data_IF_172652438797
#
_entry.id   IF_172652438797
#
_cell.length_a   1.000
_cell.length_b   1.000
_cell.length_c   1.000
_cell.angle_alpha   90.00
_cell.angle_beta   90.00
_cell.angle_gamma   90.00
#
_symmetry.space_group_name_H-M   'P 1'
#
loop_
_entity.id
_entity.type
_entity.pdbx_description
1 polymer ?
#
# COMPACT_ATOMS: atom_id res chain seq x y z
N UNK A 1 -8.75 1.61 -26.53
CA UNK A 1 -8.73 0.67 -25.53
C UNK A 1 -9.35 0.91 -24.82
N UNK A 2 -10.80 0.43 -24.81
CA UNK A 2 -12.15 0.46 -23.39
C UNK A 2 -11.36 0.52 -21.89
N UNK A 3 -11.73 1.48 -21.69
CA UNK A 3 -10.74 1.68 -20.28
C UNK A 3 -12.43 0.29 -19.14
N UNK A 4 -11.80 -0.51 -19.25
CA UNK A 4 -13.51 -1.14 -18.08
C UNK A 4 -13.14 -0.80 -16.87
N UNK A 5 -13.76 -0.33 -15.82
CA UNK A 5 -13.75 -0.49 -14.41
C UNK A 5 -13.43 -1.38 -14.22
N UNK A 6 -12.72 -1.30 -13.19
CA UNK A 6 -12.50 -3.34 -12.08
C UNK A 6 -14.09 -3.16 -11.57
N UNK A 7 -14.11 -4.66 -11.54
CA UNK A 7 -15.70 -5.14 -11.18
C UNK A 7 -15.80 -4.87 -9.60
N UNK A 8 -16.65 -4.73 -9.06
CA UNK A 8 -16.59 -4.80 -7.44
C UNK A 8 -15.85 -5.27 -6.56
N UNK A 9 -15.88 -6.71 -6.90
CA UNK A 9 -14.89 -7.61 -6.36
C UNK A 9 -13.16 -7.21 -6.46
N UNK A 10 -12.73 -6.51 -7.35
CA UNK A 10 -11.64 -6.27 -7.45
C UNK A 10 -11.36 -4.94 -6.82
N UNK A 11 -12.13 -4.34 -7.01
CA UNK A 11 -12.56 -2.81 -6.15
C UNK A 11 -12.20 -3.22 -4.35
N UNK A 12 -13.03 -4.14 -3.98
CA UNK A 12 -12.73 -4.68 -2.54
C UNK A 12 -11.54 -5.20 -2.17
N UNK A 13 -11.19 -6.17 -3.50
CA UNK A 13 -9.60 -7.14 -3.09
C UNK A 13 -8.84 -5.62 -2.75
N UNK A 14 -9.01 -4.63 -3.82
CA UNK A 14 -8.04 -3.66 -3.79
C UNK A 14 -7.33 -2.78 -2.72
N UNK A 15 -8.67 -2.25 -2.12
CA UNK A 15 -9.30 -1.50 -0.76
C UNK A 15 -8.50 -3.00 0.40
N UNK A 16 -9.04 -3.74 0.37
CA UNK A 16 -8.24 -5.01 1.72
C UNK A 16 -6.48 -4.91 1.36
N UNK A 17 -6.36 -4.95 0.32
CA UNK A 17 -4.73 -4.46 -0.27
C UNK A 17 -3.91 -3.51 0.31
N UNK A 18 -4.65 -2.49 0.06
CA UNK A 18 -4.40 -1.06 0.58
C UNK A 18 -4.03 -0.66 2.08
N UNK A 19 -5.40 -1.28 2.77
CA UNK A 19 -4.98 -1.04 4.32
C UNK A 19 -4.27 -1.92 4.66
N UNK A 20 -4.34 -3.58 4.22
CA UNK A 20 -3.33 -4.07 4.44
C UNK A 20 -1.59 -3.54 4.40
N UNK A 21 -1.30 -3.03 3.06
CA UNK A 21 -0.10 -2.50 2.72
C UNK A 21 0.53 -1.20 3.77
N UNK A 22 -1.02 -0.56 4.21
CA UNK A 22 -0.72 0.89 5.13
C UNK A 22 -0.33 0.12 6.30
N UNK A 23 -1.15 -0.42 7.20
CA UNK A 23 -0.61 -1.45 8.13
C UNK A 23 0.32 -1.73 8.34
N UNK A 24 1.34 -2.68 7.66
CA UNK A 24 2.73 -3.19 7.45
C UNK A 24 3.40 -2.31 7.74
N UNK A 25 3.31 -0.58 6.18
CA UNK A 25 4.48 0.37 6.45
C UNK A 25 4.25 1.16 7.71
N UNK A 26 2.96 1.16 8.02
CA UNK A 26 2.87 2.05 9.74
C UNK A 26 4.07 0.79 10.41
N UNK A 27 3.68 -0.30 10.79
CA UNK A 27 4.19 -1.05 11.97
C UNK A 27 6.15 -0.85 11.42
N UNK A 28 6.59 -0.95 10.15
CA UNK A 28 7.47 -1.07 9.76
C UNK A 28 8.09 0.33 10.30
N UNK A 29 7.87 1.54 9.92
CA UNK A 29 8.20 2.64 10.18
C UNK A 29 8.00 2.99 11.88
N UNK A 30 7.38 2.62 12.23
CA UNK A 30 7.15 2.63 13.67
C UNK A 30 8.76 1.53 14.68
N UNK A 31 8.86 0.53 14.10
CA UNK A 31 10.17 -0.27 14.74
C UNK A 31 11.19 0.28 13.80
N UNK A 32 11.44 0.78 12.94
CA UNK A 32 12.39 1.60 12.54
C UNK A 32 13.19 3.19 13.33
N UNK A 33 11.86 3.71 14.02
CA UNK A 33 12.02 4.65 15.26
C UNK A 33 12.74 4.33 16.29
N UNK A 34 12.67 3.01 16.52
CA UNK A 34 12.89 2.08 17.71
C UNK A 34 14.35 0.88 17.68
N UNK A 35 14.64 0.79 17.03
CA UNK A 35 15.45 -0.52 16.02
C UNK A 35 16.94 0.40 16.63
N UNK A 36 17.92 -0.32 16.96
CA UNK A 36 19.12 -0.17 17.32
C UNK A 36 20.32 -0.69 16.78
N UNK A 37 20.02 -1.97 15.85
CA UNK A 37 20.72 -2.40 15.24
C UNK A 37 20.20 -1.65 13.58
N UNK A 38 21.56 -1.61 13.46
CA UNK A 38 21.39 -0.78 12.00
C UNK A 38 21.22 -1.08 10.42
N UNK A 39 21.72 -2.39 10.43
CA UNK A 39 21.90 -3.42 9.23
C UNK A 39 19.71 -3.37 9.63
N UNK A 40 19.04 -3.80 10.16
CA UNK A 40 17.96 -3.69 10.33
C UNK A 40 17.26 -2.49 10.04
N UNK A 41 17.75 -1.70 10.74
CA UNK A 41 17.02 -0.16 10.65
C UNK A 41 17.41 0.13 8.74
N UNK A 42 18.04 0.05 8.30
CA UNK A 42 18.33 0.31 7.14
C UNK A 42 17.57 -0.69 5.85
N UNK A 43 16.77 -2.30 6.26
CA UNK A 43 15.98 -3.06 5.66
C UNK A 43 14.23 -2.38 6.34
N UNK A 44 13.75 -1.78 7.34
CA UNK A 44 13.12 -1.48 7.88
C UNK A 44 12.57 0.00 7.28
N UNK A 45 13.98 1.11 7.21
CA UNK A 45 13.34 2.21 5.70
C UNK A 45 13.67 2.07 4.56
N UNK A 46 14.21 0.76 4.31
CA UNK A 46 13.69 0.35 2.62
C UNK A 46 12.25 -0.23 2.50
N UNK A 47 11.89 -1.26 3.90
CA UNK A 47 11.01 -2.17 3.05
C UNK A 47 9.59 -0.57 3.49
N UNK A 48 9.89 0.50 4.35
CA UNK A 48 8.58 1.86 4.01
C UNK A 48 8.80 2.71 3.07
N UNK A 49 10.38 2.86 2.24
CA UNK A 49 9.88 3.25 0.78
C UNK A 49 9.31 2.39 -0.40
N UNK A 50 9.59 1.22 -0.08
CA UNK A 50 8.87 0.40 -0.77
C UNK A 50 7.05 0.04 -0.78
N UNK A 51 7.02 0.62 0.51
CA UNK A 51 5.72 0.31 0.92
C UNK A 51 4.85 1.64 0.38
N UNK A 52 5.32 3.04 0.51
CA UNK A 52 5.14 4.12 -0.25
C UNK A 52 4.59 3.85 -1.30
N UNK A 53 5.08 3.80 -2.28
CA UNK A 53 5.26 3.34 -3.74
C UNK A 53 4.05 2.54 -4.14
N UNK A 54 4.01 1.06 -3.07
CA UNK A 54 3.09 0.46 -3.57
C UNK A 54 1.54 0.92 -3.15
N UNK A 55 1.63 1.69 -1.94
CA UNK A 55 0.04 2.17 -1.59
C UNK A 55 -0.04 3.65 -2.53
N UNK A 56 0.68 4.22 -3.11
CA UNK A 56 0.54 5.00 -4.22
C UNK A 56 -0.21 4.04 -5.61
N UNK A 57 0.70 3.14 -5.78
CA UNK A 57 -0.56 2.06 -7.21
C UNK A 57 -1.36 1.84 -6.43
N UNK A 58 -1.32 1.37 -5.59
CA UNK A 58 -3.32 0.49 -5.25
C UNK A 58 -4.12 1.36 -4.98
N UNK A 59 -3.94 3.12 -4.67
CA UNK A 59 -4.70 4.13 -4.76
C UNK A 59 -4.66 4.86 -5.88
N UNK A 60 -4.15 4.81 -7.21
CA UNK A 60 -4.02 4.77 -8.23
C UNK A 60 -4.76 3.85 -9.42
N UNK A 61 -4.79 2.38 -8.86
CA UNK A 61 -5.62 1.64 -9.32
C UNK A 61 -6.96 1.76 -8.90
N UNK A 62 -7.42 1.93 -7.74
CA UNK A 62 -8.74 2.34 -6.91
C UNK A 62 -9.15 3.43 -7.71
N UNK A 63 -8.60 4.72 -8.74
CA UNK A 63 -9.25 5.34 -9.26
C UNK A 63 -10.18 5.12 -10.75
N UNK A 64 -10.01 3.45 -10.84
CA UNK A 64 -10.24 2.60 -11.51
C UNK A 64 -12.12 2.38 -10.94
N UNK A 65 -11.81 2.23 -9.73
CA UNK A 65 -12.98 1.74 -9.33
C UNK A 65 -14.80 2.35 -9.94
N UNK A 66 -15.78 1.59 -9.98
CA UNK A 66 -16.90 2.04 -10.46
C UNK A 66 -17.11 2.56 -9.68
N UNK A 67 -17.91 4.06 -10.35
CA UNK A 67 -18.76 5.43 -9.61
C UNK A 67 -19.93 4.92 -8.75
N UNK A 68 -20.10 5.01 -7.75
CA UNK A 68 -21.68 4.48 -7.24
C UNK A 68 -22.32 5.33 -7.56
N UNK A 69 -23.50 5.01 -8.23
CA UNK A 69 -24.27 5.79 -8.79
C UNK A 69 -25.64 6.12 -7.70
#
# INVERSE_FOLDING_TARGET
>A
MNQENLAPNETMQIHEMLNFKTICMTTSKMMEGVVFDQELKALLEKDVQQSITSIVELQNLLKKAPKLR
#
